data_IF_364356100734
#
_entry.id   IF_364356100734
#
_cell.length_a   1.000
_cell.length_b   1.000
_cell.length_c   1.000
_cell.angle_alpha   90.00
_cell.angle_beta   90.00
_cell.angle_gamma   90.00
#
_symmetry.space_group_name_H-M   'P 1'
#
loop_
_entity.id
_entity.type
_entity.pdbx_description
1 polymer ?
#
# COMPACT_ATOMS: atom_id res chain seq x y z
N UNK A 1 30.33 64.13 11.30
CA UNK A 1 30.10 63.55 12.91
C UNK A 1 30.25 61.80 13.04
N UNK A 2 31.69 61.66 12.81
CA UNK A 2 31.93 60.30 14.23
C UNK A 2 31.48 59.27 14.27
N UNK A 3 31.55 57.98 13.37
CA UNK A 3 32.03 56.53 14.37
C UNK A 3 31.11 55.78 14.66
N UNK A 4 29.81 54.95 14.55
CA UNK A 4 31.05 53.47 15.23
C UNK A 4 31.07 52.15 14.33
N UNK A 5 31.61 51.91 13.92
CA UNK A 5 32.42 50.42 13.54
C UNK A 5 32.24 49.50 14.82
N UNK A 6 31.72 48.14 14.14
CA UNK A 6 31.46 47.52 15.64
C UNK A 6 31.50 45.94 14.93
N UNK A 7 33.17 45.81 14.87
CA UNK A 7 33.53 44.37 14.48
C UNK A 7 32.94 43.15 15.71
N UNK A 8 33.60 42.05 15.38
CA UNK A 8 33.93 41.22 16.25
C UNK A 8 32.36 40.02 16.77
N UNK A 9 32.27 39.24 16.00
CA UNK A 9 32.43 37.68 16.75
C UNK A 9 32.23 36.75 15.89
N UNK A 10 33.62 36.43 16.02
CA UNK A 10 34.37 34.96 14.64
C UNK A 10 33.87 33.86 15.55
N UNK A 11 33.36 33.41 15.99
CA UNK A 11 32.84 31.92 16.87
C UNK A 11 33.60 30.70 15.92
N UNK A 12 34.66 30.72 16.78
CA UNK A 12 35.21 28.98 16.37
C UNK A 12 34.93 28.09 16.31
N UNK A 13 35.13 27.74 15.33
CA UNK A 13 34.33 26.15 15.29
C UNK A 13 35.19 25.13 15.45
N UNK A 14 34.89 24.12 16.60
CA UNK A 14 35.73 23.01 16.87
C UNK A 14 35.98 22.14 15.86
N UNK A 15 36.88 21.76 15.10
CA UNK A 15 37.52 21.01 14.13
C UNK A 15 36.60 19.32 14.11
N UNK A 16 36.37 18.73 13.37
CA UNK A 16 36.00 17.46 13.29
C UNK A 16 37.19 16.33 13.69
N UNK A 17 37.15 15.68 14.75
CA UNK A 17 38.90 14.56 14.83
C UNK A 17 38.20 13.51 14.11
N UNK A 18 38.65 12.97 13.20
CA UNK A 18 38.78 11.85 12.22
C UNK A 18 39.71 11.05 12.61
N UNK A 19 39.65 9.66 12.68
CA UNK A 19 39.31 8.55 13.55
C UNK A 19 40.86 7.59 13.72
N UNK A 20 41.03 7.25 15.33
CA UNK A 20 42.09 6.28 15.21
C UNK A 20 41.40 5.23 15.61
N UNK A 21 41.85 3.46 15.53
CA UNK A 21 41.46 2.26 15.62
C UNK A 21 40.81 1.55 14.48
N UNK A 22 40.87 1.27 14.17
CA UNK A 22 41.70 -0.40 13.90
C UNK A 22 41.32 -1.76 14.93
N UNK A 23 41.13 -2.59 14.11
CA UNK A 23 40.58 -3.80 14.82
C UNK A 23 39.37 -4.40 13.63
N UNK A 24 39.52 -4.50 12.90
CA UNK A 24 38.98 -6.16 11.71
C UNK A 24 39.10 -7.48 12.78
N UNK A 25 38.10 -7.66 13.32
CA UNK A 25 38.58 -9.06 13.87
C UNK A 25 37.87 -9.79 13.11
N UNK A 26 39.07 -11.24 12.60
CA UNK A 26 38.71 -11.96 11.63
C UNK A 26 37.73 -12.90 11.79
N UNK A 27 37.39 -13.17 12.80
CA UNK A 27 36.63 -14.25 14.13
C UNK A 27 34.98 -13.86 13.61
N UNK A 28 34.76 -12.35 12.93
CA UNK A 28 33.41 -12.40 12.56
C UNK A 28 33.07 -12.97 11.14
N UNK A 29 34.07 -12.72 10.53
CA UNK A 29 33.09 -12.68 9.05
C UNK A 29 32.92 -14.45 8.87
N UNK A 30 33.74 -15.42 9.43
CA UNK A 30 33.14 -16.95 9.52
C UNK A 30 31.85 -17.20 9.73
N UNK A 31 31.15 -16.19 10.78
CA UNK A 31 29.76 -16.46 11.13
C UNK A 31 28.16 -16.18 9.99
N UNK A 32 28.92 -14.79 9.49
CA UNK A 32 28.00 -14.72 8.26
C UNK A 32 27.60 -15.71 7.51
N UNK A 33 28.66 -16.65 6.87
CA UNK A 33 28.26 -17.48 5.74
C UNK A 33 28.12 -18.77 6.27
N UNK A 34 27.70 -19.25 7.40
CA UNK A 34 27.07 -20.31 8.16
C UNK A 34 25.56 -20.07 8.53
N UNK A 35 25.22 -19.27 8.49
CA UNK A 35 23.43 -18.63 8.34
C UNK A 35 23.09 -18.13 6.92
N UNK A 36 23.80 -18.62 6.23
CA UNK A 36 23.01 -18.16 4.60
C UNK A 36 22.38 -19.04 4.03
N UNK A 37 23.25 -20.46 4.45
CA UNK A 37 23.08 -21.71 3.68
C UNK A 37 21.15 -22.50 4.20
N UNK A 38 21.09 -22.39 5.57
CA UNK A 38 20.00 -22.34 6.52
C UNK A 38 18.99 -21.68 5.57
N UNK A 39 19.11 -20.25 5.43
CA UNK A 39 17.69 -19.66 5.11
C UNK A 39 17.30 -20.15 3.59
N UNK A 40 18.51 -20.73 2.56
CA UNK A 40 18.12 -21.33 1.62
C UNK A 40 17.51 -22.33 1.53
N UNK A 41 17.42 -23.60 2.16
CA UNK A 41 17.00 -24.70 2.54
C UNK A 41 15.85 -24.68 2.61
N UNK A 42 15.04 -23.77 3.85
CA UNK A 42 14.30 -23.67 4.27
C UNK A 42 12.94 -22.71 3.15
N UNK A 43 13.51 -21.73 1.94
CA UNK A 43 12.53 -21.39 0.95
C UNK A 43 12.33 -22.37 0.03
N UNK A 44 13.33 -23.42 -0.51
CA UNK A 44 13.34 -24.81 -1.36
C UNK A 44 11.96 -25.62 -0.99
N UNK A 45 12.20 -25.73 0.46
CA UNK A 45 10.94 -26.33 1.60
C UNK A 45 9.77 -26.15 1.47
N UNK A 46 9.53 -24.61 1.63
CA UNK A 46 8.12 -23.95 1.58
C UNK A 46 7.83 -23.62 0.13
N UNK A 47 8.37 -23.60 -0.42
CA UNK A 47 7.78 -23.99 -2.17
C UNK A 47 7.58 -25.05 -2.62
N UNK A 48 7.84 -26.64 -2.33
CA UNK A 48 7.44 -28.12 -2.72
C UNK A 48 6.43 -28.03 -1.81
N UNK A 49 6.09 -27.89 -0.75
CA UNK A 49 4.17 -27.42 0.15
C UNK A 49 3.55 -27.27 -0.54
N UNK A 50 3.45 -26.05 -1.60
CA UNK A 50 2.34 -25.31 -2.01
C UNK A 50 2.41 -25.90 -3.27
N UNK A 51 3.00 -26.58 -3.85
CA UNK A 51 2.91 -27.60 -5.39
C UNK A 51 2.05 -28.83 -4.73
N UNK A 52 1.97 -29.51 -3.80
CA UNK A 52 1.82 -30.70 -3.43
C UNK A 52 -0.02 -30.38 -3.17
N UNK A 53 -0.32 -28.92 -2.87
CA UNK A 53 -1.86 -28.92 -2.63
C UNK A 53 -2.62 -28.46 -4.27
N UNK A 54 -1.96 -28.23 -5.10
CA UNK A 54 -2.75 -27.74 -6.52
C UNK A 54 -2.94 -29.13 -7.47
N UNK A 55 -2.40 -29.85 -7.37
CA UNK A 55 -2.82 -31.96 -8.26
C UNK A 55 -3.31 -32.42 -7.22
N UNK A 56 -4.58 -32.30 -6.34
CA UNK A 56 -5.30 -33.30 -6.24
C UNK A 56 -5.96 -34.08 -7.13
N UNK A 57 -5.81 -34.70 -7.38
CA UNK A 57 -6.82 -35.51 -8.35
C UNK A 57 -8.43 -35.44 -7.79
N UNK A 58 -9.47 -34.49 -8.41
CA UNK A 58 -10.66 -34.53 -8.22
C UNK A 58 -11.51 -33.49 -8.75
N UNK A 59 -11.20 -32.99 -9.58
CA UNK A 59 -11.62 -31.93 -10.51
C UNK A 59 -12.68 -32.19 -11.99
N UNK A 60 -12.41 -33.28 -11.88
CA UNK A 60 -13.02 -33.86 -13.42
C UNK A 60 -14.04 -34.61 -13.59
N UNK A 61 -14.68 -35.19 -12.16
CA UNK A 61 -16.06 -35.94 -12.52
C UNK A 61 -17.20 -34.79 -12.27
N UNK A 62 -17.22 -33.67 -11.43
CA UNK A 62 -18.57 -33.35 -11.54
C UNK A 62 -19.14 -32.35 -12.51
N UNK A 63 -18.44 -32.70 -13.76
CA UNK A 63 -18.64 -31.75 -15.24
C UNK A 63 -19.36 -32.98 -16.14
N UNK A 64 -19.61 -34.02 -15.93
CA UNK A 64 -20.30 -34.74 -16.90
C UNK A 64 -21.66 -34.95 -16.50
N UNK A 65 -21.99 -35.12 -14.97
CA UNK A 65 -23.59 -35.31 -14.94
C UNK A 65 -24.24 -34.43 -15.05
N UNK A 66 -23.95 -33.25 -15.45
CA UNK A 66 -25.00 -32.19 -15.14
C UNK A 66 -25.70 -31.78 -16.59
N UNK A 67 -25.05 -32.49 -17.78
CA UNK A 67 -25.13 -32.13 -19.22
C UNK A 67 -26.10 -32.54 -19.90
N UNK A 68 -27.05 -34.02 -19.08
CA UNK A 68 -27.72 -34.93 -19.71
C UNK A 68 -29.14 -34.33 -19.13
N UNK A 69 -29.67 -33.29 -18.65
CA UNK A 69 -30.85 -32.86 -17.76
C UNK A 69 -31.20 -31.58 -18.82
N UNK A 70 -30.48 -30.80 -19.24
CA UNK A 70 -31.18 -29.76 -19.76
C UNK A 70 -31.74 -29.39 -20.95
N UNK A 71 -32.58 -30.38 -22.01
CA UNK A 71 -33.24 -30.29 -23.30
C UNK A 71 -34.46 -30.26 -23.35
N UNK A 72 -35.08 -29.84 -22.25
CA UNK A 72 -36.92 -30.01 -22.12
C UNK A 72 -37.63 -29.13 -21.37
N UNK A 73 -37.06 -27.36 -21.64
CA UNK A 73 -37.81 -26.37 -21.11
C UNK A 73 -36.61 -24.82 -21.33
N UNK A 74 -37.10 -24.12 -21.97
CA UNK A 74 -38.39 -23.66 -22.18
C UNK A 74 -37.87 -22.31 -23.23
N UNK A 75 -38.69 -22.38 -24.40
CA UNK A 75 -39.51 -21.05 -25.30
C UNK A 75 -39.89 -19.94 -24.12
N UNK A 76 -39.39 -18.96 -23.38
CA UNK A 76 -40.31 -18.06 -23.11
C UNK A 76 -38.97 -16.76 -22.25
N UNK A 77 -38.88 -15.65 -22.48
CA UNK A 77 -38.93 -14.32 -22.24
C UNK A 77 -36.96 -13.99 -22.23
N UNK A 78 -36.19 -13.44 -23.47
CA UNK A 78 -35.59 -12.46 -23.62
C UNK A 78 -36.14 -11.07 -22.45
N UNK A 79 -35.41 -11.27 -21.32
CA UNK A 79 -35.44 -10.20 -20.56
C UNK A 79 -33.97 -10.06 -19.99
N UNK A 80 -33.25 -8.80 -21.14
CA UNK A 80 -31.82 -8.48 -20.13
C UNK A 80 -31.00 -9.45 -19.50
N UNK A 81 -29.71 -9.77 -20.74
CA UNK A 81 -28.49 -10.05 -20.20
C UNK A 81 -28.13 -8.96 -19.63
N UNK A 82 -27.72 -9.09 -18.21
CA UNK A 82 -27.04 -7.67 -18.11
C UNK A 82 -25.61 -7.36 -18.56
N UNK A 83 -26.24 -6.11 -19.27
CA UNK A 83 -24.82 -5.83 -19.58
C UNK A 83 -23.75 -5.83 -18.69
N UNK A 84 -23.28 -6.05 -19.67
CA UNK A 84 -21.41 -6.80 -19.20
C UNK A 84 -21.03 -5.20 -19.42
N UNK A 85 -20.89 -4.43 -17.88
CA UNK A 85 -20.46 -3.29 -17.39
C UNK A 85 -18.80 -3.82 -17.67
N UNK A 86 -17.76 -2.81 -18.08
CA UNK A 86 -16.80 -3.19 -18.38
C UNK A 86 -16.10 -3.50 -17.04
N UNK A 87 -15.83 -4.78 -16.62
CA UNK A 87 -14.77 -4.85 -15.11
C UNK A 87 -13.84 -4.11 -15.35
N UNK A 88 -13.70 -3.02 -14.64
CA UNK A 88 -13.08 -1.68 -14.72
C UNK A 88 -11.56 -1.97 -15.31
N UNK A 89 -11.00 -1.22 -15.65
CA UNK A 89 -9.92 -1.14 -16.33
C UNK A 89 -8.78 -1.64 -15.29
N UNK A 90 -7.87 -2.16 -15.76
CA UNK A 90 -6.50 -2.83 -14.93
C UNK A 90 -6.22 -1.82 -13.66
N UNK A 91 -6.81 -2.54 -12.82
CA UNK A 91 -6.46 -1.71 -11.32
C UNK A 91 -5.31 -2.13 -10.95
N UNK A 92 -4.10 -1.84 -11.50
CA UNK A 92 -3.00 -2.50 -11.39
C UNK A 92 -1.79 -1.61 -11.36
N UNK A 93 -1.18 -1.32 -10.34
CA UNK A 93 0.24 -0.65 -10.08
C UNK A 93 1.28 -1.48 -10.29
N UNK A 94 1.73 -1.20 -11.66
CA UNK A 94 2.77 -1.74 -12.23
C UNK A 94 4.37 -1.43 -11.14
N UNK A 95 5.01 -2.60 -11.33
CA UNK A 95 6.57 -2.68 -10.74
C UNK A 95 7.32 -0.72 -10.41
N UNK A 96 7.31 -0.81 -11.91
CA UNK A 96 7.51 0.64 -12.09
C UNK A 96 7.04 1.65 -11.38
N UNK A 97 5.64 1.98 -11.19
CA UNK A 97 5.21 3.01 -10.40
C UNK A 97 5.19 2.69 -8.74
N UNK A 98 5.14 1.32 -8.57
CA UNK A 98 5.21 1.22 -7.02
C UNK A 98 6.96 1.45 -6.89
N UNK A 99 8.04 0.98 -7.66
CA UNK A 99 9.19 1.82 -7.17
C UNK A 99 9.23 3.05 -7.44
N UNK A 100 8.54 3.90 -8.06
CA UNK A 100 8.66 5.22 -8.13
C UNK A 100 8.32 5.54 -6.71
N UNK A 101 6.60 5.26 -6.18
CA UNK A 101 5.85 5.73 -5.13
C UNK A 101 6.38 5.18 -3.80
N UNK A 102 7.43 4.35 -3.84
CA UNK A 102 8.22 4.34 -2.64
C UNK A 102 9.85 4.68 -2.50
N UNK A 103 10.43 5.31 -3.91
CA UNK A 103 11.47 6.24 -3.95
C UNK A 103 10.84 7.49 -3.24
N UNK A 104 9.87 7.74 -3.68
CA UNK A 104 9.11 9.53 -3.63
C UNK A 104 8.76 9.84 -2.32
N UNK A 105 8.87 8.27 -1.15
CA UNK A 105 8.13 8.78 0.16
C UNK A 105 9.24 8.69 0.87
N UNK A 106 10.14 7.45 0.46
CA UNK A 106 11.48 6.81 1.33
C UNK A 106 12.07 8.33 2.32
N UNK A 107 11.60 9.50 2.11
CA UNK A 107 12.63 11.04 2.77
C UNK A 107 11.25 11.91 3.75
N UNK A 108 9.93 11.31 2.84
CA UNK A 108 9.10 12.00 3.50
C UNK A 108 8.96 11.51 4.77
N UNK A 109 8.40 12.52 6.14
CA UNK A 109 7.86 12.36 7.58
C UNK A 109 7.15 11.05 7.21
N UNK A 110 6.88 10.21 8.42
CA UNK A 110 5.99 8.95 7.84
C UNK A 110 4.98 9.15 9.34
N UNK A 111 4.14 8.19 9.54
CA UNK A 111 2.81 8.41 10.24
C UNK A 111 2.42 7.16 9.81
N UNK A 112 0.77 7.32 10.93
CA UNK A 112 0.52 6.14 10.82
C UNK A 112 -0.87 6.60 9.64
N UNK A 113 -1.32 5.47 9.00
CA UNK A 113 -2.25 6.00 8.06
C UNK A 113 -3.14 4.51 8.10
N UNK A 114 -4.60 5.01 8.18
CA UNK A 114 -5.85 4.30 8.02
C UNK A 114 -6.45 4.08 6.97
N UNK A 115 -6.21 2.62 6.45
CA UNK A 115 -7.14 2.83 5.14
C UNK A 115 -8.64 2.07 5.37
N UNK A 116 -9.31 2.55 4.10
CA UNK A 116 -10.81 1.93 4.34
C UNK A 116 -11.42 1.72 3.23
N UNK A 117 -11.98 0.90 2.67
CA UNK A 117 -12.63 0.36 1.60
C UNK A 117 -14.20 0.22 2.11
N UNK A 118 -15.32 0.67 1.30
CA UNK A 118 -16.94 0.45 1.30
C UNK A 118 -17.17 -0.99 1.59
N UNK A 119 -17.55 -1.29 2.54
CA UNK A 119 -18.14 -3.01 2.86
C UNK A 119 -18.88 -3.15 1.33
N UNK A 120 -18.54 -4.76 0.92
CA UNK A 120 -19.80 -5.08 -0.27
C UNK A 120 -19.11 -4.62 -1.64
N UNK A 121 -17.71 -4.18 -1.16
CA UNK A 121 -16.97 -3.53 -2.69
C UNK A 121 -15.70 -4.78 -2.53
N UNK A 122 -15.45 -5.68 -3.18
CA UNK A 122 -14.21 -6.79 -3.13
C UNK A 122 -13.39 -5.79 -4.37
N UNK A 123 -13.47 -5.62 -5.26
CA UNK A 123 -12.33 -4.98 -5.68
C UNK A 123 -11.94 -3.67 -4.84
N UNK A 124 -12.91 -2.90 -4.96
CA UNK A 124 -12.23 -1.32 -4.08
C UNK A 124 -11.39 -1.97 -2.36
N UNK A 125 -11.99 -3.23 -1.82
CA UNK A 125 -11.06 -3.70 -0.91
C UNK A 125 -9.82 -4.45 -1.40
N UNK A 126 -9.61 -5.08 -2.66
CA UNK A 126 -8.53 -5.75 -2.94
C UNK A 126 -7.82 -4.74 -3.86
N UNK A 127 -8.09 -3.38 -4.37
CA UNK A 127 -7.31 -2.07 -4.88
C UNK A 127 -6.76 -1.23 -3.53
N UNK A 128 -7.24 -1.26 -2.30
CA UNK A 128 -6.89 -0.70 -1.11
C UNK A 128 -5.97 -1.50 -0.21
N UNK A 129 -6.04 -2.71 -0.63
CA UNK A 129 -5.10 -3.58 0.21
C UNK A 129 -3.62 -3.48 -0.78
N UNK A 130 -3.69 -3.33 -1.90
CA UNK A 130 -2.66 -3.00 -2.96
C UNK A 130 -1.94 -1.48 -2.51
N UNK A 131 -2.80 -0.29 -2.07
CA UNK A 131 -2.29 0.08 -1.94
C UNK A 131 -1.73 -0.01 0.09
N UNK A 132 -1.94 -0.43 0.78
CA UNK A 132 -1.43 -0.63 1.73
C UNK A 132 -0.17 -1.02 1.64
N UNK A 133 0.09 -2.35 0.96
CA UNK A 133 1.03 -2.77 0.50
C UNK A 133 2.50 -1.88 0.43
N UNK A 134 1.92 -0.59 -0.52
CA UNK A 134 3.18 0.10 -1.17
C UNK A 134 3.14 1.24 -0.07
N UNK A 135 2.38 1.53 0.73
CA UNK A 135 2.74 2.36 2.23
C UNK A 135 3.62 1.90 3.18
N UNK A 136 3.03 0.20 3.09
CA UNK A 136 3.99 -0.29 4.11
C UNK A 136 5.50 -0.99 3.42
N UNK A 137 5.66 -1.02 2.21
CA UNK A 137 6.65 -0.80 1.60
C UNK A 137 7.51 0.59 1.56
N UNK A 138 6.87 1.60 1.49
CA UNK A 138 7.25 2.75 1.82
C UNK A 138 7.52 3.34 3.63
N UNK A 139 7.51 2.38 4.70
CA UNK A 139 7.85 2.66 5.51
C UNK A 139 6.62 3.02 6.49
N UNK A 140 5.49 3.66 6.14
CA UNK A 140 4.15 3.71 6.17
C UNK A 140 3.99 2.49 7.57
N UNK A 141 3.22 3.27 8.94
CA UNK A 141 2.44 2.23 10.09
C UNK A 141 0.86 1.94 9.65
N UNK A 142 0.55 1.18 8.83
CA UNK A 142 -0.71 0.52 8.59
C UNK A 142 -1.57 0.59 9.80
N UNK A 143 -2.59 0.27 10.12
CA UNK A 143 -3.59 -0.31 10.98
C UNK A 143 -3.34 -1.70 11.20
N UNK A 144 -4.30 -2.17 12.09
CA UNK A 144 -4.13 -3.95 12.45
C UNK A 144 -5.79 -3.99 12.24
N UNK A 145 -6.70 -4.21 11.25
CA UNK A 145 -5.64 -4.88 10.11
C UNK A 145 -5.70 -3.72 9.52
N UNK A 146 -5.07 -4.07 8.14
CA UNK A 146 -4.38 -3.11 7.01
C UNK A 146 -5.67 -2.25 6.28
N UNK A 147 -6.75 -2.51 6.34
CA UNK A 147 -7.61 -2.24 5.43
C UNK A 147 -9.20 -2.10 6.07
N UNK A 148 -9.65 -1.31 6.60
CA UNK A 148 -10.44 -1.08 7.41
C UNK A 148 -11.93 -1.26 6.54
N UNK A 149 -13.29 -1.59 7.00
CA UNK A 149 -14.59 -1.88 6.35
C UNK A 149 -15.47 -0.61 6.70
N UNK A 150 -15.82 0.15 5.64
CA UNK A 150 -16.89 1.46 6.13
C UNK A 150 -18.12 0.73 5.73
N UNK A 151 -19.33 0.61 6.65
CA UNK A 151 -20.73 0.38 6.63
C UNK A 151 -21.17 1.12 5.35
N UNK A 152 -21.79 1.00 4.18
CA UNK A 152 -22.38 1.63 3.29
C UNK A 152 -23.80 0.93 3.35
N UNK A 153 -24.65 2.78 4.10
CA UNK A 153 -26.10 2.34 3.43
C UNK A 153 -26.21 2.90 2.10
N UNK A 154 -25.49 3.29 1.50
CA UNK A 154 -25.81 3.53 0.02
C UNK A 154 -24.06 3.13 -0.48
N UNK A 155 -23.88 2.28 -1.36
CA UNK A 155 -23.30 2.16 -2.15
C UNK A 155 -22.53 3.01 -3.29
N UNK A 156 -21.85 3.86 -3.81
CA UNK A 156 -21.57 4.72 -5.07
C UNK A 156 -21.12 4.20 -5.85
N UNK A 157 -21.57 4.23 -7.23
CA UNK A 157 -21.74 3.44 -8.25
C UNK A 157 -19.94 2.89 -8.73
N UNK A 158 -18.85 4.21 -8.19
CA UNK A 158 -17.67 4.11 -8.22
C UNK A 158 -17.67 4.15 -7.06
N UNK A 159 -16.83 3.64 -6.03
CA UNK A 159 -17.00 4.24 -4.66
C UNK A 159 -15.32 4.10 -4.62
N UNK A 160 -14.36 5.53 -4.10
CA UNK A 160 -13.50 5.32 -3.74
C UNK A 160 -12.97 5.01 -2.74
N UNK A 161 -11.30 4.29 -2.52
CA UNK A 161 -10.82 3.94 -1.59
C UNK A 161 -10.52 5.24 -0.51
N UNK A 162 -10.95 5.26 0.35
CA UNK A 162 -11.15 6.49 1.18
C UNK A 162 -9.36 6.21 2.87
N UNK A 163 -8.18 6.69 2.28
CA UNK A 163 -7.03 7.01 3.17
C UNK A 163 -7.56 8.13 4.30
N UNK A 164 -7.35 7.72 4.97
CA UNK A 164 -7.66 8.45 6.69
C UNK A 164 -5.83 8.55 7.25
N UNK A 165 -5.88 9.78 6.83
CA UNK A 165 -3.93 10.25 7.43
C UNK A 165 -3.71 10.71 8.70
N UNK A 166 -3.76 10.54 9.93
CA UNK A 166 -4.11 10.62 11.27
C UNK A 166 -3.01 11.20 11.92
N UNK A 167 -2.96 12.78 12.28
CA UNK A 167 -1.74 13.05 13.22
C UNK A 167 -2.32 13.87 13.81
N UNK A 168 -1.17 14.27 15.16
CA UNK A 168 -1.80 14.87 16.08
C UNK A 168 -1.49 16.52 15.80
N UNK A 169 -0.56 17.08 14.50
CA UNK A 169 -0.40 18.34 13.89
C UNK A 169 -2.08 18.68 13.14
N UNK A 170 -2.67 19.61 12.82
CA UNK A 170 -3.68 20.03 12.28
C UNK A 170 -3.93 19.92 10.69
N UNK A 171 -2.49 20.01 10.01
CA UNK A 171 -2.40 19.52 8.62
C UNK A 171 -0.83 18.29 8.62
N UNK A 172 -1.58 17.03 8.82
CA UNK A 172 -0.26 16.07 8.53
C UNK A 172 0.58 16.41 7.46
N UNK A 173 1.87 16.73 7.73
CA UNK A 173 2.97 16.96 6.20
C UNK A 173 2.88 15.94 5.76
N UNK A 174 3.10 14.11 6.21
CA UNK A 174 2.76 13.26 5.68
C UNK A 174 1.21 12.94 4.45
N UNK A 175 0.57 13.37 4.81
CA UNK A 175 -0.25 13.24 3.74
C UNK A 175 -0.22 14.28 2.57
N UNK A 176 0.06 15.17 2.32
CA UNK A 176 0.87 15.58 1.31
C UNK A 176 1.49 15.05 0.24
N UNK A 177 2.87 14.47 1.32
CA UNK A 177 3.50 13.60 0.51
C UNK A 177 2.59 12.41 -0.27
N UNK A 178 1.68 11.65 0.49
CA UNK A 178 1.47 10.45 -0.16
C UNK A 178 0.96 11.08 -1.32
N UNK A 179 -0.47 12.09 -1.22
CA UNK A 179 -1.35 12.89 -2.54
C UNK A 179 -0.26 12.60 -3.59
N UNK A 180 0.79 13.97 -3.37
CA UNK A 180 2.17 14.05 -4.46
C UNK A 180 2.61 12.95 -5.12
N UNK A 181 2.89 11.49 -4.30
CA UNK A 181 3.58 10.56 -4.89
C UNK A 181 2.06 9.53 -5.63
N UNK A 182 1.12 9.71 -5.20
CA UNK A 182 -0.29 8.97 -5.92
C UNK A 182 -0.36 9.35 -7.35
N UNK A 183 0.03 10.77 -7.31
CA UNK A 183 -0.57 12.20 -8.51
C UNK A 183 0.60 11.48 -9.35
N UNK A 184 1.85 11.15 -8.55
CA UNK A 184 3.24 10.92 -9.69
C UNK A 184 2.63 9.68 -10.14
N UNK A 185 2.65 8.68 -9.63
CA UNK A 185 2.14 7.55 -10.24
C UNK A 185 0.90 7.43 -10.93
N UNK A 186 0.26 8.37 -11.42
CA UNK A 186 -0.85 8.84 -12.06
C UNK A 186 -2.31 8.25 -11.54
N UNK A 187 -1.86 7.95 -10.45
CA UNK A 187 -3.65 8.01 -9.69
C UNK A 187 -3.93 8.71 -9.16
N UNK A 188 -5.33 9.21 -9.50
CA UNK A 188 -5.96 10.63 -9.26
C UNK A 188 -6.49 10.56 -7.49
N UNK A 189 -6.63 11.44 -6.92
CA UNK A 189 -7.03 11.81 -5.58
C UNK A 189 -7.72 13.08 -5.53
N UNK A 190 -8.44 12.99 -4.72
CA UNK A 190 -8.95 14.06 -3.50
C UNK A 190 -9.31 14.24 -2.51
N UNK A 191 -8.47 15.69 -1.97
CA UNK A 191 -8.29 15.84 -0.92
C UNK A 191 -9.90 16.38 0.02
N UNK A 192 -10.03 16.22 1.18
CA UNK A 192 -11.13 16.66 1.78
C UNK A 192 -10.58 16.17 3.51
N UNK A 193 -10.44 17.71 3.84
CA UNK A 193 -10.26 17.98 5.57
C UNK A 193 -11.28 17.36 6.16
N UNK A 194 -11.30 16.74 7.22
CA UNK A 194 -12.37 16.54 8.11
C UNK A 194 -11.70 17.12 9.58
N UNK A 195 -12.72 18.19 10.34
CA UNK A 195 -12.47 17.98 11.85
C UNK A 195 -13.59 17.06 12.44
N UNK A 196 -12.66 15.81 12.97
CA UNK A 196 -12.95 15.05 14.04
C UNK A 196 -12.93 15.33 15.25
N UNK A 197 -14.00 15.69 15.90
CA UNK A 197 -13.86 15.69 17.84
C UNK A 197 -12.58 14.83 18.34
N UNK A 198 -11.85 15.55 18.91
CA UNK A 198 -10.86 14.40 19.40
C UNK A 198 -9.53 13.99 18.41
N UNK A 199 -9.61 14.44 17.41
CA UNK A 199 -8.42 14.54 16.61
C UNK A 199 -8.86 15.75 15.21
N UNK A 200 -7.59 16.62 15.80
CA UNK A 200 -7.22 17.43 15.61
C UNK A 200 -6.93 17.99 14.06
N UNK A 201 -6.54 16.97 13.28
CA UNK A 201 -5.79 16.62 11.75
C UNK A 201 -6.51 15.58 11.14
N UNK A 202 -7.41 15.13 10.99
CA UNK A 202 -7.49 13.87 9.97
C UNK A 202 -7.79 14.17 8.79
N UNK A 203 -6.83 13.86 8.14
CA UNK A 203 -6.74 14.44 6.62
C UNK A 203 -7.59 12.72 5.40
N UNK A 204 -8.45 13.22 5.09
CA UNK A 204 -9.55 12.32 3.92
C UNK A 204 -8.72 12.27 2.57
N UNK A 205 -7.97 11.21 2.14
CA UNK A 205 -7.55 11.39 0.46
C UNK A 205 -8.99 10.27 0.35
N UNK A 206 -9.41 10.69 -0.63
CA UNK A 206 -10.04 9.89 -1.74
C UNK A 206 -9.79 9.72 -2.94
N UNK A 207 -8.95 7.65 -3.01
CA UNK A 207 -8.47 7.61 -4.20
C UNK A 207 -9.33 7.11 -5.12
N UNK A 208 -9.41 7.48 -5.91
CA UNK A 208 -10.04 7.14 -7.46
C UNK A 208 -9.50 5.98 -8.64
N UNK A 209 -9.85 5.09 -8.49
CA UNK A 209 -9.31 4.04 -9.85
C UNK A 209 -9.04 4.99 -11.44
N UNK A 210 -8.51 4.68 -12.25
CA UNK A 210 -8.25 5.80 -13.60
C UNK A 210 -9.40 5.03 -13.96
N UNK A 211 -10.00 5.77 -14.56
CA UNK A 211 -11.18 5.21 -15.47
C UNK A 211 -10.96 4.43 -16.65
#
# INVERSE_FOLDING_TARGET
MKAKSTLSAEESRPTPATPAGDGRNPRLVAAVLGLGLLAIAGLIWLQREHRAHRNAPGRDQIVMENQAADKGRSKSKSAATPAYEPKLQDRAITGEQKARFVRTLHNAPHGTVTIAAFKGDRETYLYAAKIASILSDAGYASSDPPVSLLPATETPQNPPVLLFVSSQAPIPRHALAIKDALDLIGIRCEFSYRETPGHPGDLQIGVYPNP
#
